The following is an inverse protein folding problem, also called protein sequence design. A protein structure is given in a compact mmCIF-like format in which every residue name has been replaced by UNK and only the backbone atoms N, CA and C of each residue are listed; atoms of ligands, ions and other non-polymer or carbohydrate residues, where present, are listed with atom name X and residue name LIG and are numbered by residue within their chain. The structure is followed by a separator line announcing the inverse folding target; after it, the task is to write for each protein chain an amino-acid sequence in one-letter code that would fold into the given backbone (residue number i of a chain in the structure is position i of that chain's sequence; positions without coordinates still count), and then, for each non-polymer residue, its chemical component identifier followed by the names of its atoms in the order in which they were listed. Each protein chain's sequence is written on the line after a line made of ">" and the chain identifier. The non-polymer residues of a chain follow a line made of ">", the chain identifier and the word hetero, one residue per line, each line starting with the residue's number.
data_IF_247222888084
#
_entry.id   IF_247222888084
#
_cell.length_a   1.000
_cell.length_b   1.000
_cell.length_c   1.000
_cell.angle_alpha   90.00
_cell.angle_beta   90.00
_cell.angle_gamma   90.00
#
_symmetry.space_group_name_H-M   'P 1'
#
loop_
_entity.id
_entity.type
_entity.pdbx_description
1 polymer ?
#
# COMPACT_ATOMS: atom_id res chain seq x y z
N UNK A 1 -50.58 34.55 -19.22
CA UNK A 1 -49.71 33.33 -19.38
C UNK A 1 -48.23 33.92 -18.50
N UNK A 2 -48.05 33.44 -17.19
CA UNK A 2 -46.99 33.48 -16.60
C UNK A 2 -46.49 32.13 -16.27
N UNK A 3 -44.73 31.84 -16.59
CA UNK A 3 -44.22 31.11 -16.87
C UNK A 3 -43.56 31.14 -15.37
N UNK A 4 -43.86 30.09 -14.52
CA UNK A 4 -42.30 30.04 -13.28
C UNK A 4 -41.06 29.62 -13.74
N UNK A 5 -39.65 30.08 -13.46
CA UNK A 5 -38.66 29.56 -13.80
C UNK A 5 -38.60 28.90 -12.72
N UNK A 6 -38.14 27.83 -12.83
CA UNK A 6 -37.88 26.63 -12.11
C UNK A 6 -36.53 26.68 -11.85
N UNK A 7 -35.90 27.62 -10.95
CA UNK A 7 -34.36 27.68 -10.15
C UNK A 7 -34.33 25.95 -9.39
N UNK A 8 -34.08 25.43 -10.85
CA UNK A 8 -33.54 24.03 -10.17
C UNK A 8 -31.77 24.11 -9.54
N UNK A 9 -31.50 24.67 -8.19
CA UNK A 9 -30.45 24.75 -7.55
C UNK A 9 -30.28 23.40 -7.20
N UNK A 10 -29.48 22.24 -8.23
CA UNK A 10 -28.82 21.06 -7.88
C UNK A 10 -27.60 20.98 -7.31
N UNK A 11 -28.30 20.83 -5.93
CA UNK A 11 -27.30 20.55 -5.07
C UNK A 11 -26.07 19.19 -5.16
N UNK A 12 -25.55 19.27 -6.47
CA UNK A 12 -24.51 18.00 -6.01
C UNK A 12 -23.43 17.42 -5.46
N UNK A 13 -24.22 16.81 -4.54
CA UNK A 13 -23.54 16.33 -3.02
C UNK A 13 -22.30 15.84 -3.39
N UNK A 14 -21.37 16.09 -2.89
CA UNK A 14 -19.81 15.50 -3.13
C UNK A 14 -20.31 14.32 -1.90
N UNK A 15 -20.53 13.07 -3.00
CA UNK A 15 -20.51 11.60 -2.50
C UNK A 15 -19.27 11.50 -2.48
N UNK A 16 -18.47 11.49 -1.11
CA UNK A 16 -17.53 10.50 -0.90
C UNK A 16 -17.71 9.24 -1.62
N UNK A 17 -17.52 8.91 -3.20
CA UNK A 17 -17.41 7.56 -3.60
C UNK A 17 -17.07 6.46 -2.76
N UNK A 18 -17.33 5.80 -1.60
CA UNK A 18 -17.22 4.66 -1.40
C UNK A 18 -17.11 3.54 -2.26
N UNK A 19 -16.97 3.50 -3.29
CA UNK A 19 -16.95 2.33 -4.35
C UNK A 19 -15.44 1.50 -4.21
N UNK A 20 -16.02 0.40 -3.83
CA UNK A 20 -15.07 -0.68 -3.80
C UNK A 20 -14.22 -1.05 -4.57
N UNK A 21 -13.09 -1.33 -4.72
CA UNK A 21 -12.00 -1.38 -5.31
C UNK A 21 -12.58 -2.33 -7.15
N UNK A 22 -13.23 -3.16 -6.46
CA UNK A 22 -13.71 -4.22 -7.37
C UNK A 22 -14.81 -4.40 -8.07
N UNK A 23 -15.44 -3.17 -7.76
CA UNK A 23 -16.92 -2.74 -8.17
C UNK A 23 -16.44 -2.01 -9.61
N UNK A 24 -15.12 -1.95 -10.28
CA UNK A 24 -15.19 -1.36 -11.74
C UNK A 24 -15.60 -2.20 -12.54
N UNK A 25 -16.04 -1.55 -13.75
CA UNK A 25 -16.64 -1.98 -14.78
C UNK A 25 -15.56 -3.14 -15.44
N UNK A 26 -15.69 -3.98 -15.90
CA UNK A 26 -14.78 -5.60 -16.17
C UNK A 26 -14.18 -5.75 -15.13
N UNK A 27 -13.98 -5.18 -13.87
CA UNK A 27 -12.78 -5.87 -12.74
C UNK A 27 -13.99 -7.85 -12.78
N UNK A 28 -12.67 -8.76 -12.37
CA UNK A 28 -13.54 -10.32 -12.41
C UNK A 28 -14.31 -10.24 -11.04
N UNK A 29 -15.02 -10.91 -11.15
CA UNK A 29 -16.14 -11.56 -9.66
C UNK A 29 -15.70 -12.62 -8.72
N UNK A 30 -14.39 -13.34 -9.16
CA UNK A 30 -13.63 -14.08 -8.66
C UNK A 30 -12.60 -13.19 -8.09
N UNK A 31 -12.74 -14.09 -6.51
CA UNK A 31 -11.46 -13.80 -5.79
C UNK A 31 -10.20 -13.81 -6.66
N UNK A 32 -8.99 -12.43 -5.90
CA UNK A 32 -8.05 -12.24 -7.05
C UNK A 32 -6.47 -13.29 -6.58
N UNK A 33 -5.82 -13.24 -7.15
CA UNK A 33 -4.46 -14.52 -6.46
C UNK A 33 -3.93 -13.24 -5.82
N UNK A 34 -3.87 -12.29 -5.91
CA UNK A 34 -2.80 -11.33 -4.92
C UNK A 34 -3.62 -10.27 -4.74
N UNK A 35 -3.30 -9.97 -3.41
CA UNK A 35 -4.02 -8.45 -2.70
C UNK A 35 -2.95 -8.00 -2.13
N UNK A 36 -2.67 -6.78 -2.22
CA UNK A 36 -1.70 -5.72 -0.97
C UNK A 36 -1.73 -4.61 -1.28
N UNK A 37 -1.33 -3.80 -0.34
CA UNK A 37 -1.43 -2.44 -0.28
C UNK A 37 0.26 -1.78 -0.31
N UNK A 38 0.48 -0.66 -1.08
CA UNK A 38 1.54 -0.15 -1.48
C UNK A 38 2.63 0.74 -0.38
N UNK A 39 1.75 1.00 0.59
CA UNK A 39 2.20 2.01 1.61
C UNK A 39 1.15 1.64 3.02
N UNK A 40 1.54 2.33 4.03
CA UNK A 40 0.92 1.97 5.46
C UNK A 40 -0.22 3.36 5.84
N UNK A 41 0.27 4.53 5.30
CA UNK A 41 -1.02 5.94 5.53
C UNK A 41 -1.98 6.27 4.41
N UNK A 42 0.05 6.57 3.19
CA UNK A 42 -0.63 6.97 1.66
C UNK A 42 -0.37 5.60 1.13
N UNK A 43 -1.10 5.09 0.21
CA UNK A 43 -0.60 3.65 -0.61
C UNK A 43 -1.76 3.42 -1.41
N UNK A 44 -1.70 2.27 -2.20
CA UNK A 44 -2.62 1.80 -3.46
C UNK A 44 -2.90 0.52 -2.81
N UNK A 45 -4.11 0.43 -2.76
CA UNK A 45 -4.47 -0.76 -2.58
C UNK A 45 -4.57 -2.17 -3.67
N UNK A 46 -4.03 -2.86 -3.93
CA UNK A 46 -3.61 -3.71 -5.27
C UNK A 46 -4.25 -5.64 -5.46
N UNK A 47 -5.28 -5.61 -6.31
CA UNK A 47 -5.39 -6.57 -6.38
C UNK A 47 -5.09 -6.73 -8.10
N UNK A 48 -4.48 -8.27 -8.20
CA UNK A 48 -4.50 -9.25 -9.40
C UNK A 48 -4.83 -10.47 -9.57
N UNK A 49 -5.20 -10.47 -10.34
CA UNK A 49 -5.47 -11.62 -11.44
C UNK A 49 -4.57 -11.78 -12.16
N UNK A 50 -3.76 -12.77 -12.04
CA UNK A 50 -2.53 -13.65 -12.72
C UNK A 50 -3.07 -13.93 -14.19
N UNK A 51 -4.17 -14.46 -14.54
CA UNK A 51 -4.71 -14.89 -15.51
C UNK A 51 -6.50 -15.16 -15.04
N UNK A 52 -7.31 -14.20 -15.65
CA UNK A 52 -8.55 -14.72 -15.65
C UNK A 52 -9.09 -14.49 -16.80
N UNK A 53 -9.63 -15.55 -17.58
CA UNK A 53 -10.05 -15.72 -18.80
C UNK A 53 -8.86 -15.09 -19.92
N UNK A 54 -7.97 -15.38 -19.86
CA UNK A 54 -6.75 -15.40 -20.87
C UNK A 54 -5.86 -13.96 -20.63
N UNK A 55 -6.41 -13.16 -19.47
CA UNK A 55 -5.89 -12.05 -19.39
C UNK A 55 -5.18 -12.23 -17.98
N UNK A 56 -4.27 -11.11 -17.79
CA UNK A 56 -3.63 -10.57 -16.74
C UNK A 56 -4.57 -9.16 -15.99
N UNK A 57 -5.41 -9.31 -14.88
CA UNK A 57 -6.32 -7.80 -15.09
C UNK A 57 -5.48 -7.60 -13.27
N UNK A 58 -5.02 -6.14 -13.13
CA UNK A 58 -4.89 -5.64 -11.89
C UNK A 58 -5.81 -4.40 -12.18
N UNK A 59 -5.92 -4.55 -10.84
CA UNK A 59 -6.80 -3.16 -10.04
C UNK A 59 -6.19 -2.78 -9.26
N UNK A 60 -6.03 -1.40 -9.22
CA UNK A 60 -5.87 -0.72 -8.22
C UNK A 60 -6.64 0.32 -7.94
N UNK A 61 -6.01 0.86 -6.56
CA UNK A 61 -7.23 2.05 -5.79
C UNK A 61 -6.24 2.97 -5.03
N UNK A 62 -5.93 3.99 -5.16
CA UNK A 62 -5.38 4.85 -4.42
C UNK A 62 -6.18 5.14 -3.24
N UNK A 63 -5.67 4.71 -1.62
CA UNK A 63 -6.36 5.11 -0.53
C UNK A 63 -5.57 6.74 0.11
N UNK A 64 -6.60 7.79 0.59
CA UNK A 64 -5.73 8.92 1.37
C UNK A 64 -6.38 8.45 2.21
N UNK A 65 -5.97 9.29 3.54
CA UNK A 65 -6.99 9.22 4.99
C UNK A 65 -7.69 10.40 4.65
N UNK A 66 -7.74 11.66 4.25
CA UNK A 66 -8.59 12.85 4.11
C UNK A 66 -9.44 13.54 3.07
N UNK A 67 -10.70 12.23 2.71
CA UNK A 67 -11.20 11.93 1.73
C UNK A 67 -10.50 11.91 0.56
N UNK A 68 -10.80 10.62 -0.31
CA UNK A 68 -10.11 10.59 -1.78
C UNK A 68 -9.69 9.21 -1.67
N UNK A 69 -10.60 8.32 -2.09
CA UNK A 69 -10.62 7.07 -2.57
C UNK A 69 -10.38 7.35 -3.92
N UNK A 70 -9.28 6.94 -4.84
CA UNK A 70 -9.29 7.60 -6.01
C UNK A 70 -10.04 6.43 -6.87
N UNK A 71 -10.73 7.15 -8.16
CA UNK A 71 -11.17 6.44 -8.97
C UNK A 71 -10.25 5.04 -9.21
N UNK A 72 -11.04 3.78 -8.65
CA UNK A 72 -10.12 2.33 -9.24
C UNK A 72 -9.82 2.37 -10.58
N UNK A 73 -8.40 2.11 -11.12
CA UNK A 73 -7.88 1.91 -12.30
C UNK A 73 -7.87 0.35 -12.33
N UNK A 74 -8.34 -0.06 -13.91
CA UNK A 74 -8.18 -1.22 -14.33
C UNK A 74 -7.18 -1.63 -15.09
N UNK A 75 -6.34 -2.63 -15.28
CA UNK A 75 -5.32 -2.55 -16.08
C UNK A 75 -5.27 -4.23 -16.80
N UNK A 76 -4.94 -4.18 -17.74
CA UNK A 76 -5.17 -5.72 -18.79
C UNK A 76 -3.71 -5.65 -19.34
N UNK A 77 -3.64 -7.17 -19.50
CA UNK A 77 -1.95 -7.74 -19.95
C UNK A 77 -2.19 -9.02 -20.18
N UNK A 78 -1.30 -9.69 -20.98
CA UNK A 78 -1.62 -11.44 -21.21
C UNK A 78 -1.11 -11.72 -19.81
N UNK A 79 -1.52 -13.18 -19.68
CA UNK A 79 -1.17 -13.60 -18.70
C UNK A 79 0.65 -14.10 -18.44
N UNK A 80 0.85 -13.76 -17.07
CA UNK A 80 2.44 -14.46 -16.78
C UNK A 80 2.46 -13.37 -15.47
N UNK A 81 3.62 -13.67 -15.27
CA UNK A 81 3.74 -12.54 -13.42
C UNK A 81 4.46 -10.90 -14.19
N UNK A 82 4.22 -10.24 -13.18
CA UNK A 82 4.55 -8.77 -13.38
C UNK A 82 4.89 -8.29 -12.60
N UNK A 83 5.46 -6.94 -12.36
CA UNK A 83 5.68 -5.92 -11.39
C UNK A 83 5.29 -5.88 -10.16
N UNK A 84 3.84 -6.46 -10.64
CA UNK A 84 3.12 -6.10 -9.12
C UNK A 84 3.20 -7.28 -8.63
N UNK A 85 3.95 -8.49 -8.72
CA UNK A 85 4.10 -9.85 -7.97
C UNK A 85 5.56 -9.60 -7.05
N UNK A 86 6.44 -9.00 -7.67
CA UNK A 86 7.63 -8.33 -6.92
C UNK A 86 6.90 -7.47 -5.95
N UNK A 87 6.27 -6.60 -6.39
CA UNK A 87 6.34 -5.39 -5.38
C UNK A 87 5.31 -6.19 -4.41
N UNK A 88 4.30 -7.46 -4.27
CA UNK A 88 3.42 -7.85 -3.47
C UNK A 88 4.32 -8.90 -2.30
N UNK A 89 5.83 -9.16 -2.18
CA UNK A 89 6.26 -9.69 -1.47
C UNK A 89 6.71 -8.69 -0.53
N UNK A 90 6.91 -7.05 -0.97
CA UNK A 90 7.14 -6.04 0.19
C UNK A 90 6.18 -5.10 0.55
N UNK A 91 4.92 -5.87 -0.10
CA UNK A 91 4.00 -4.66 0.31
C UNK A 91 3.65 -4.95 1.75
N UNK A 92 2.70 -4.39 2.31
CA UNK A 92 1.53 -4.33 3.53
C UNK A 92 0.24 -5.23 2.55
N UNK A 93 0.01 -5.63 4.06
CA UNK A 93 -1.63 -6.16 3.73
C UNK A 93 -2.43 -5.25 3.53
N UNK A 94 -3.86 -5.56 2.77
CA UNK A 94 -4.76 -4.77 2.61
C UNK A 94 -5.43 -5.00 3.83
N UNK A 95 -6.31 -3.68 4.18
CA UNK A 95 -6.96 -3.26 5.49
C UNK A 95 -8.32 -3.99 4.99
N UNK A 96 -9.24 -4.78 6.14
CA UNK A 96 -10.16 -5.57 6.65
C UNK A 96 -11.19 -4.98 5.28
N UNK A 97 -11.86 -3.99 5.92
CA UNK A 97 -12.91 -3.35 4.93
C UNK A 97 -13.03 -3.46 3.66
N UNK A 98 -11.16 -3.50 2.95
CA UNK A 98 -10.90 -3.41 1.47
C UNK A 98 -9.91 -4.35 0.93
N UNK A 99 -10.38 -5.96 1.99
CA UNK A 99 -10.07 -6.97 1.45
C UNK A 99 -10.99 -7.87 0.42
N UNK A 100 -10.95 -8.45 -0.33
CA UNK A 100 -11.48 -9.30 -1.47
C UNK A 100 -13.08 -10.34 -0.12
N UNK A 101 -13.70 -10.04 -0.51
CA UNK A 101 -14.90 -10.63 0.31
C UNK A 101 -14.73 -12.28 0.28
N UNK A 102 -13.99 -12.74 1.35
CA UNK A 102 -14.34 -14.73 1.38
C UNK A 102 -12.17 -14.90 1.60
N UNK A 103 -11.62 -13.92 1.11
CA UNK A 103 -10.65 -13.81 1.32
C UNK A 103 -9.82 -15.02 2.55
N UNK A 104 -9.12 -15.23 2.84
CA UNK A 104 -8.89 -15.99 4.20
C UNK A 104 -7.76 -14.34 4.57
N UNK A 105 -7.98 -14.34 6.11
CA UNK A 105 -6.61 -13.44 6.43
C UNK A 105 -5.33 -13.66 6.21
N UNK A 106 -4.46 -12.64 5.99
CA UNK A 106 -3.12 -12.52 5.81
C UNK A 106 -2.63 -13.56 6.83
N UNK A 107 -1.88 -14.69 6.58
CA UNK A 107 -1.19 -15.34 7.28
C UNK A 107 -0.13 -14.23 8.47
N UNK A 108 -0.27 -14.41 9.37
CA UNK A 108 -0.14 -13.42 10.35
C UNK A 108 1.80 -13.43 10.42
N UNK A 109 2.13 -12.55 9.67
CA UNK A 109 3.73 -12.22 9.56
C UNK A 109 4.23 -12.26 10.67
N UNK A 110 4.68 -13.06 10.84
CA UNK A 110 5.74 -13.11 12.14
C UNK A 110 6.91 -12.05 11.83
N UNK A 111 6.58 -10.99 12.81
CA UNK A 111 7.31 -10.14 12.93
C UNK A 111 8.60 -11.00 12.90
N UNK A 112 9.84 -11.13 12.04
CA UNK A 112 10.77 -10.74 11.98
C UNK A 112 10.80 -9.05 12.69
N UNK A 113 10.58 -8.67 13.94
CA UNK A 113 11.58 -7.98 15.02
C UNK A 113 13.06 -7.95 13.99
N UNK A 114 13.18 -7.08 13.53
CA UNK A 114 14.49 -6.70 13.25
C UNK A 114 15.34 -6.61 14.59
N UNK A 115 16.00 -7.68 15.25
CA UNK A 115 16.73 -6.97 16.25
C UNK A 115 17.75 -6.52 15.84
N UNK A 116 17.71 -5.05 16.28
CA UNK A 116 18.56 -4.12 16.55
C UNK A 116 19.55 -4.55 17.31
N UNK A 117 20.52 -5.06 16.80
CA UNK A 117 21.57 -5.64 17.70
C UNK A 117 22.32 -4.12 17.99
N UNK A 118 21.77 -3.37 19.13
CA UNK A 118 22.17 -2.30 19.92
C UNK A 118 23.58 -3.06 20.29
N UNK A 119 24.80 -2.63 19.36
CA UNK A 119 26.07 -2.09 19.29
C UNK A 119 26.50 -1.48 20.57
N UNK A 120 26.40 -1.63 21.89
CA UNK A 120 26.60 -0.74 22.84
C UNK A 120 28.17 -1.07 22.97
N UNK A 121 28.72 -0.22 22.18
CA UNK A 121 30.39 -0.21 22.86
C UNK A 121 30.25 0.81 23.98
N UNK A 122 31.04 -0.19 24.66
CA UNK A 122 31.32 0.51 25.77
C UNK A 122 32.63 1.49 25.83
N UNK A 123 32.46 2.60 26.82
CA UNK A 123 33.82 3.83 26.96
C UNK A 123 34.40 2.87 27.38
N UNK A 124 35.74 2.75 26.55
CA UNK A 124 36.89 2.49 27.90
C UNK A 124 37.83 3.40 27.35
N UNK A 125 38.36 4.74 28.23
CA UNK A 125 38.88 5.49 28.89
C UNK A 125 40.39 5.41 27.54
N UNK A 126 40.33 7.16 27.69
CA UNK A 126 41.66 7.73 27.75
C UNK A 126 43.06 7.93 28.47
N UNK A 127 44.03 7.44 28.37
CA UNK A 127 45.28 7.38 29.20
C UNK A 127 45.94 9.02 29.22
N UNK A 128 45.96 9.55 30.20
CA UNK A 128 46.56 11.26 29.94
C UNK A 128 48.21 10.53 29.48
N UNK A 129 48.96 11.50 29.12
CA UNK A 129 49.95 11.75 28.86
C UNK A 129 51.08 11.64 30.38
N UNK A 130 52.14 10.91 30.27
CA UNK A 130 53.50 11.41 31.00
C UNK A 130 54.35 12.03 30.20
N UNK A 131 54.96 13.04 30.03
CA UNK A 131 56.21 13.38 30.38
C UNK A 131 57.59 12.24 30.54
N UNK A 132 58.06 11.85 30.16
CA UNK A 132 60.07 11.79 30.68
C UNK A 132 61.15 12.21 29.22
N UNK A 133 61.59 13.33 30.11
CA UNK A 133 63.13 13.17 29.89
C UNK A 133 63.63 12.85 29.57
N UNK A 134 64.97 12.92 28.67
CA UNK A 134 66.75 12.38 28.56
C UNK A 134 67.24 12.69 27.93
N UNK A 135 68.48 13.28 27.64
CA UNK A 135 69.05 14.29 27.34
C UNK A 135 70.40 13.51 26.30
N UNK A 136 71.16 14.98 25.31
CA UNK A 136 71.99 14.95 24.79
C UNK A 136 73.46 13.64 24.92
N UNK A 137 74.03 13.39 23.95
CA UNK A 137 75.33 14.18 23.49
C UNK A 137 75.66 15.06 23.12
#
# INVERSE_FOLDING_TARGET
>A
MRRPLFVGLGLTLLACSFQKPWDVKDAPKSPPDLQYRTGVEVGHDVYVWRCYEGKRVVVSQGGSAFCGASAPRLSTSACGPGPEDEVAERAHDVPESLRWPGSPPPAPRIAHESESVSESDAATSPPASSSATSPAP
#
